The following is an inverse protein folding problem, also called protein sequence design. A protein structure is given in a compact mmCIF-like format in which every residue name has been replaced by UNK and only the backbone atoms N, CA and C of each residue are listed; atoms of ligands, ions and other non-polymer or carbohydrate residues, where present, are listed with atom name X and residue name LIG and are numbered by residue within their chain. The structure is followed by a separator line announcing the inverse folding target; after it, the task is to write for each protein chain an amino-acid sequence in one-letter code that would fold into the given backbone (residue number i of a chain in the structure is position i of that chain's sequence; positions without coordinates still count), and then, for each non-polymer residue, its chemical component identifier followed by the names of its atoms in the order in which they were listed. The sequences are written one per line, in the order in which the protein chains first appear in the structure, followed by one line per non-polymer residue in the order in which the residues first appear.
data_IF_517078592320
#
_entry.id   IF_517078592320
#
_cell.length_a   1.000
_cell.length_b   1.000
_cell.length_c   1.000
_cell.angle_alpha   90.00
_cell.angle_beta   90.00
_cell.angle_gamma   90.00
#
_symmetry.space_group_name_H-M   'P 1'
#
loop_
_entity.id
_entity.type
_entity.pdbx_description
1 polymer ?
#
# COMPACT_ATOMS: atom_id res chain seq x y z
N UNK A 1 -37.94 41.97 -9.21
CA UNK A 1 -36.58 42.61 -9.47
C UNK A 1 -35.65 42.35 -8.18
N UNK A 2 -35.19 40.84 -8.39
CA UNK A 2 -34.05 40.81 -7.45
C UNK A 2 -32.45 40.18 -8.40
N UNK A 3 -32.14 40.90 -8.35
CA UNK A 3 -30.66 41.07 -8.94
C UNK A 3 -29.74 39.90 -8.09
N UNK A 4 -29.59 38.85 -9.19
CA UNK A 4 -29.07 37.77 -9.14
C UNK A 4 -27.16 37.75 -9.22
N UNK A 5 -26.83 39.32 -8.22
CA UNK A 5 -25.41 39.66 -8.00
C UNK A 5 -24.63 38.12 -8.38
N UNK A 6 -23.78 38.36 -9.56
CA UNK A 6 -22.61 37.11 -9.40
C UNK A 6 -21.68 37.87 -8.34
N UNK A 7 -21.83 36.77 -7.60
CA UNK A 7 -20.95 36.78 -6.04
C UNK A 7 -19.97 35.96 -7.41
N UNK A 8 -18.70 36.81 -7.66
CA UNK A 8 -16.97 36.14 -7.94
C UNK A 8 -16.87 34.79 -7.18
N UNK A 9 -17.08 34.05 -7.61
CA UNK A 9 -16.78 32.92 -7.47
C UNK A 9 -14.76 32.90 -7.09
N UNK A 10 -14.48 33.84 -6.54
CA UNK A 10 -12.36 33.43 -5.92
C UNK A 10 -12.78 32.40 -4.99
N UNK A 11 -12.89 31.51 -5.26
CA UNK A 11 -12.28 30.57 -4.09
C UNK A 11 -10.86 30.32 -4.66
N UNK A 12 -9.79 31.29 -4.24
CA UNK A 12 -8.36 31.05 -3.96
C UNK A 12 -7.99 29.73 -3.10
N UNK A 13 -8.03 28.84 -3.88
CA UNK A 13 -7.03 27.35 -3.01
C UNK A 13 -5.86 27.39 -3.86
N UNK A 14 -4.28 27.68 -3.58
CA UNK A 14 -3.37 26.99 -4.23
C UNK A 14 -3.28 24.94 -3.58
N UNK A 15 -4.34 24.55 -4.12
CA UNK A 15 -4.42 23.49 -3.69
C UNK A 15 -3.74 22.72 -2.09
N UNK A 16 -4.46 22.96 -1.35
CA UNK A 16 -3.80 22.66 -0.24
C UNK A 16 -4.11 21.21 0.09
N UNK A 17 -3.19 20.83 0.56
CA UNK A 17 -3.10 19.51 0.91
C UNK A 17 -3.57 18.91 2.56
N UNK A 18 -4.53 19.33 2.56
CA UNK A 18 -5.67 18.56 3.57
C UNK A 18 -5.34 17.05 3.65
N UNK A 19 -4.32 16.24 3.82
CA UNK A 19 -4.28 14.84 3.79
C UNK A 19 -5.32 14.81 4.63
N UNK A 20 -6.71 14.02 3.83
CA UNK A 20 -7.84 13.78 4.89
C UNK A 20 -7.62 12.13 4.94
N UNK A 21 -6.57 12.04 5.65
CA UNK A 21 -6.88 10.77 6.41
C UNK A 21 -7.36 9.24 6.12
N UNK A 22 -7.50 9.22 4.51
CA UNK A 22 -7.58 7.04 4.40
C UNK A 22 -6.76 6.96 2.84
N UNK A 23 -5.51 7.74 3.20
CA UNK A 23 -4.47 8.04 2.07
C UNK A 23 -3.26 6.54 1.56
N UNK A 24 -3.46 6.34 0.38
CA UNK A 24 -2.70 5.31 0.16
C UNK A 24 -1.12 5.00 0.44
N UNK A 25 -0.72 5.06 1.36
CA UNK A 25 0.96 5.20 1.51
C UNK A 25 1.68 5.56 0.26
N UNK A 26 2.67 6.86 0.44
CA UNK A 26 3.21 7.14 -1.11
C UNK A 26 3.97 6.60 -1.09
N UNK A 27 4.90 5.06 -0.93
CA UNK A 27 5.85 4.50 -0.96
C UNK A 27 5.20 3.44 -1.76
N UNK A 28 3.69 3.32 -2.12
CA UNK A 28 3.39 2.22 -2.67
C UNK A 28 3.43 2.50 -4.51
N UNK A 29 3.76 3.71 -4.65
CA UNK A 29 4.04 4.25 -6.08
C UNK A 29 5.40 3.51 -6.41
N UNK A 30 6.28 3.49 -5.58
CA UNK A 30 7.70 2.59 -5.67
C UNK A 30 8.36 1.31 -5.91
N UNK A 31 6.48 0.59 -5.83
CA UNK A 31 6.42 -0.85 -5.65
C UNK A 31 6.64 -1.35 -6.99
N UNK A 32 7.84 -2.26 -7.46
CA UNK A 32 7.91 -2.96 -8.29
C UNK A 32 7.01 -3.93 -9.31
N UNK A 33 5.62 -4.26 -7.98
CA UNK A 33 4.53 -4.63 -8.50
C UNK A 33 3.21 -3.38 -9.26
N UNK A 34 4.02 -2.55 -9.60
CA UNK A 34 2.85 -1.23 -9.83
C UNK A 34 2.88 -2.39 -10.85
N UNK A 35 1.28 -1.82 -12.14
CA UNK A 35 0.76 -1.73 -13.00
C UNK A 35 1.05 -3.23 -13.35
N UNK A 36 1.36 -4.58 -12.70
CA UNK A 36 0.77 -5.72 -12.92
C UNK A 36 -0.61 -5.68 -12.19
N UNK A 37 -1.16 -6.99 -12.70
CA UNK A 37 -2.19 -7.66 -12.48
C UNK A 37 -2.32 -8.06 -11.03
N UNK A 38 -3.30 -7.83 -10.52
CA UNK A 38 -3.40 -8.27 -9.04
C UNK A 38 -3.83 -9.93 -8.60
N UNK A 39 -4.04 -10.65 -9.57
CA UNK A 39 -4.07 -11.87 -9.50
C UNK A 39 -3.08 -12.85 -8.98
N UNK A 40 -1.78 -12.37 -9.87
CA UNK A 40 -0.77 -12.44 -9.86
C UNK A 40 -0.52 -12.73 -8.13
N UNK A 41 -0.87 -11.64 -7.62
CA UNK A 41 -0.48 -11.82 -5.78
C UNK A 41 -1.49 -12.17 -4.80
N UNK A 42 -2.84 -12.63 -5.40
CA UNK A 42 -3.78 -13.27 -5.03
C UNK A 42 -3.88 -14.52 -4.82
N UNK A 43 -3.95 -15.43 -6.37
CA UNK A 43 -3.52 -16.71 -6.73
C UNK A 43 -2.46 -17.66 -5.98
N UNK A 44 -3.24 -18.74 -5.50
CA UNK A 44 -1.98 -19.30 -4.80
C UNK A 44 -0.97 -19.97 -5.66
N UNK A 45 -1.36 -20.12 -7.30
CA UNK A 45 -0.45 -20.93 -7.62
C UNK A 45 0.90 -19.79 -8.21
N UNK A 46 0.30 -18.76 -7.96
CA UNK A 46 1.15 -17.87 -8.49
C UNK A 46 2.14 -17.19 -7.23
N UNK A 47 2.38 -17.57 -6.00
CA UNK A 47 2.54 -17.56 -5.08
C UNK A 47 4.37 -17.39 -5.19
N UNK A 48 4.96 -18.09 -6.14
CA UNK A 48 6.61 -18.31 -6.25
C UNK A 48 7.02 -17.22 -7.10
N UNK A 49 6.19 -16.78 -7.77
CA UNK A 49 6.27 -15.63 -9.40
C UNK A 49 5.76 -14.49 -8.76
N UNK A 50 4.59 -14.24 -7.75
CA UNK A 50 5.03 -13.21 -7.01
C UNK A 50 5.99 -12.61 -5.83
N UNK A 51 6.35 -13.30 -5.14
CA UNK A 51 7.46 -13.88 -4.11
C UNK A 51 8.66 -12.95 -4.55
N UNK A 52 9.24 -13.55 -5.88
CA UNK A 52 10.09 -13.22 -7.25
C UNK A 52 9.87 -11.47 -7.33
N UNK A 53 8.95 -11.45 -7.87
CA UNK A 53 8.94 -9.93 -7.77
C UNK A 53 9.01 -8.86 -6.76
N UNK A 54 8.62 -9.52 -5.52
CA UNK A 54 8.98 -8.67 -4.32
C UNK A 54 10.86 -8.72 -3.98
N UNK A 55 11.50 -9.77 -4.52
CA UNK A 55 13.04 -9.82 -4.56
C UNK A 55 13.42 -8.37 -5.41
N UNK A 56 14.29 -7.41 -4.45
CA UNK A 56 14.74 -6.50 -4.93
C UNK A 56 13.88 -5.32 -5.28
N UNK A 57 12.48 -5.45 -4.57
CA UNK A 57 11.95 -4.23 -4.50
C UNK A 57 12.21 -3.61 -3.56
N UNK A 58 12.00 -2.06 -3.56
CA UNK A 58 13.11 -1.10 -2.91
C UNK A 58 11.71 -0.78 -1.69
N UNK A 59 10.88 -1.15 -2.04
CA UNK A 59 9.82 -0.87 -0.58
C UNK A 59 9.40 -2.09 -0.29
N UNK A 60 10.06 -3.34 -0.78
CA UNK A 60 9.33 -4.74 0.35
C UNK A 60 9.31 -4.58 1.86
N UNK A 61 10.39 -3.88 2.52
CA UNK A 61 10.44 -3.18 4.17
C UNK A 61 9.08 -3.00 4.25
N UNK A 62 8.53 -2.02 3.80
CA UNK A 62 7.75 -0.97 3.85
C UNK A 62 6.39 -1.63 3.96
N UNK A 63 6.16 -2.56 3.04
CA UNK A 63 5.09 -3.21 1.98
C UNK A 63 4.96 -4.43 3.04
N UNK A 64 5.78 -4.96 4.01
CA UNK A 64 5.91 -6.21 4.63
C UNK A 64 5.61 -5.34 6.37
N UNK A 65 5.90 -4.57 5.97
CA UNK A 65 5.06 -4.14 7.90
C UNK A 65 3.87 -3.50 7.81
N UNK A 66 3.58 -2.59 6.21
CA UNK A 66 1.55 -2.63 5.77
C UNK A 66 1.30 -4.14 6.40
N UNK A 67 1.05 -5.39 5.72
CA UNK A 67 1.08 -6.18 5.41
C UNK A 67 0.70 -7.08 7.22
N UNK A 68 2.17 -6.73 8.13
CA UNK A 68 2.08 -7.43 9.38
C UNK A 68 1.43 -6.73 9.97
N UNK A 69 0.95 -5.46 10.36
CA UNK A 69 -0.12 -4.50 10.97
C UNK A 69 -1.81 -4.97 10.90
N UNK A 70 -1.63 -5.25 9.46
CA UNK A 70 -3.17 -5.73 8.82
C UNK A 70 -3.50 -7.57 8.48
N UNK A 71 -3.60 -8.12 9.71
CA UNK A 71 -3.69 -9.75 9.27
C UNK A 71 -5.24 -9.73 8.48
N UNK A 72 -5.68 -9.13 8.03
CA UNK A 72 -7.09 -9.21 7.30
C UNK A 72 -6.50 -8.82 5.30
N UNK A 73 -5.52 -8.29 5.15
CA UNK A 73 -4.86 -8.49 4.32
C UNK A 73 -4.40 -9.70 3.64
N UNK A 74 -4.85 -10.24 2.14
CA UNK A 74 -4.76 -11.57 1.38
C UNK A 74 -3.88 -11.89 0.14
N UNK A 75 -2.80 -12.40 -0.03
CA UNK A 75 -2.10 -12.75 -0.78
C UNK A 75 -0.48 -12.38 -0.46
N UNK A 76 0.37 -12.22 -1.19
CA UNK A 76 1.61 -11.86 -1.55
C UNK A 76 1.65 -10.33 -1.02
N UNK A 77 2.39 -9.89 0.31
CA UNK A 77 2.81 -8.66 0.42
C UNK A 77 4.56 -8.99 0.78
N UNK A 78 5.09 -8.05 0.58
CA UNK A 78 6.71 -7.59 0.65
C UNK A 78 7.49 -8.97 0.74
N UNK A 79 6.69 -9.87 -0.04
CA UNK A 79 7.68 -11.70 -0.24
C UNK A 79 7.14 -12.59 0.59
N UNK A 80 5.69 -11.97 1.99
CA UNK A 80 5.59 -12.72 2.14
C UNK A 80 3.80 -13.24 1.76
N UNK A 81 3.44 -14.36 2.57
CA UNK A 81 2.21 -15.25 2.31
C UNK A 81 1.27 -14.55 3.63
N UNK A 82 0.14 -14.25 3.61
CA UNK A 82 -0.94 -14.63 4.85
C UNK A 82 -0.28 -15.85 5.92
N UNK A 83 -0.56 -16.76 5.22
CA UNK A 83 0.31 -17.95 5.97
C UNK A 83 1.47 -17.47 6.84
N UNK A 84 2.78 -17.21 6.14
CA UNK A 84 3.63 -16.83 6.63
C UNK A 84 3.99 -15.83 7.59
N UNK A 85 2.87 -14.58 7.62
CA UNK A 85 2.56 -13.80 8.34
C UNK A 85 2.16 -14.07 9.70
N UNK A 86 1.06 -15.10 9.43
CA UNK A 86 0.64 -15.68 10.69
C UNK A 86 1.62 -16.86 11.74
N UNK A 87 2.42 -17.02 10.78
CA UNK A 87 3.60 -17.95 11.85
C UNK A 87 4.66 -16.60 12.26
N UNK A 88 5.08 -15.99 11.44
CA UNK A 88 6.00 -14.80 12.13
C UNK A 88 5.22 -13.91 12.91
N UNK A 89 3.85 -13.99 13.65
CA UNK A 89 3.12 -13.33 14.67
C UNK A 89 3.27 -14.24 15.28
N UNK A 90 2.42 -15.26 15.20
CA UNK A 90 3.06 -16.56 16.50
C UNK A 90 4.56 -16.48 17.08
N UNK A 91 5.26 -16.36 16.26
CA UNK A 91 6.95 -16.59 16.84
C UNK A 91 7.05 -15.31 17.34
N UNK A 92 6.18 -13.99 17.64
CA UNK A 92 6.53 -12.50 18.13
C UNK A 92 7.52 -11.88 17.41
N UNK A 93 7.70 -12.48 16.22
CA UNK A 93 9.28 -12.02 15.43
C UNK A 93 8.52 -10.55 14.37
N UNK A 94 8.99 -9.63 15.02
CA UNK A 94 8.82 -8.73 13.81
C UNK A 94 9.67 -8.02 12.57
N UNK A 95 9.49 -8.75 11.74
CA UNK A 95 10.36 -8.41 10.53
C UNK A 95 11.30 -7.02 10.38
N UNK A 96 12.32 -7.15 10.30
CA UNK A 96 13.43 -5.95 10.18
C UNK A 96 13.80 -5.33 9.27
N UNK A 97 12.11 -4.79 8.77
CA UNK A 97 11.87 -3.93 7.32
C UNK A 97 11.95 -2.78 7.48
N UNK A 98 12.09 -2.26 8.61
CA UNK A 98 11.88 -0.39 9.07
C UNK A 98 13.33 -0.37 8.92
N UNK A 99 14.24 0.25 7.69
CA UNK A 99 15.16 0.92 8.39
C UNK A 99 15.74 1.02 6.75
N UNK A 100 15.82 2.10 5.85
CA UNK A 100 16.03 3.06 4.81
C UNK A 100 14.89 4.13 4.12
#
# INVERSE_FOLDING_TARGET
MWEIGTHSFEEVDVRGERDSGIGRPSWFESGRCRGMPADLFLEPECVDEATAVCQGCPVRGCCLEYAFARPDVVGVWGGTTAATRRALRAGHVVPAAVAS
#
